data_IF_527217654911
#
_entry.id   IF_527217654911
#
_cell.length_a   1.000
_cell.length_b   1.000
_cell.length_c   1.000
_cell.angle_alpha   90.00
_cell.angle_beta   90.00
_cell.angle_gamma   90.00
#
_symmetry.space_group_name_H-M   'P 1'
#
loop_
_entity.id
_entity.type
_entity.pdbx_description
1 polymer ?
#
# COMPACT_ATOMS: atom_id res chain seq x y z
N UNK A 1 -22.16 29.38 46.29
CA UNK A 1 -21.68 27.86 46.04
C UNK A 1 -21.78 27.64 44.33
N UNK A 2 -20.72 27.81 44.37
CA UNK A 2 -20.15 27.85 42.74
C UNK A 2 -20.24 26.71 41.87
N UNK A 3 -21.15 26.41 40.81
CA UNK A 3 -21.67 25.02 40.68
C UNK A 3 -20.42 25.25 39.33
N UNK A 4 -19.11 24.48 39.70
CA UNK A 4 -18.10 24.41 38.98
C UNK A 4 -18.80 23.10 37.47
N UNK A 5 -18.79 24.79 36.53
CA UNK A 5 -19.67 23.90 35.18
C UNK A 5 -18.65 22.45 35.19
N UNK A 6 -18.10 21.49 35.18
CA UNK A 6 -17.58 20.57 34.20
C UNK A 6 -17.21 20.86 32.82
N UNK A 7 -16.48 21.89 32.62
CA UNK A 7 -15.78 21.68 31.17
C UNK A 7 -15.74 20.59 30.30
N UNK A 8 -16.75 20.27 29.34
CA UNK A 8 -16.74 18.65 28.65
C UNK A 8 -15.48 18.92 27.98
N UNK A 9 -14.62 18.33 27.85
CA UNK A 9 -13.37 18.57 26.85
C UNK A 9 -13.95 17.67 25.23
N UNK A 10 -13.60 18.34 24.39
CA UNK A 10 -14.30 17.55 22.84
C UNK A 10 -13.80 16.34 22.59
N UNK A 11 -13.05 15.81 23.56
CA UNK A 11 -12.74 14.36 23.25
C UNK A 11 -13.62 13.69 24.13
N UNK A 12 -14.39 13.94 25.46
CA UNK A 12 -15.03 13.65 26.44
C UNK A 12 -16.03 12.42 25.76
N UNK A 13 -16.33 11.53 26.28
CA UNK A 13 -17.65 11.03 25.52
C UNK A 13 -18.81 11.58 26.40
N UNK A 14 -20.01 11.92 25.78
CA UNK A 14 -21.14 12.58 26.33
C UNK A 14 -21.91 11.21 26.49
N UNK A 15 -23.04 11.35 27.88
CA UNK A 15 -23.94 10.45 28.34
C UNK A 15 -25.24 10.56 26.75
N UNK A 16 -25.66 8.67 26.48
CA UNK A 16 -26.55 8.94 25.82
C UNK A 16 -28.38 9.84 25.87
N UNK A 17 -28.63 10.26 27.05
CA UNK A 17 -29.24 10.81 27.26
C UNK A 17 -29.34 12.26 27.23
N UNK A 18 -27.84 12.62 27.49
CA UNK A 18 -27.54 13.82 27.20
C UNK A 18 -27.70 14.80 25.65
N UNK A 19 -26.89 13.68 24.80
CA UNK A 19 -27.23 13.37 23.62
C UNK A 19 -28.11 13.52 22.94
N UNK A 20 -28.95 12.86 23.30
CA UNK A 20 -30.40 12.53 22.75
C UNK A 20 -30.82 14.08 22.90
N UNK A 21 -31.14 14.49 24.15
CA UNK A 21 -32.30 16.09 24.47
C UNK A 21 -31.75 16.93 23.54
N UNK A 22 -30.34 17.16 23.43
CA UNK A 22 -29.92 18.07 23.28
C UNK A 22 -30.14 17.96 21.20
N UNK A 23 -29.49 16.96 20.81
CA UNK A 23 -30.13 16.57 20.01
C UNK A 23 -32.06 17.13 19.24
N UNK A 24 -32.36 16.25 19.87
CA UNK A 24 -34.04 16.44 19.91
C UNK A 24 -34.58 18.29 20.37
N UNK A 25 -33.82 18.83 20.83
CA UNK A 25 -33.69 20.21 21.06
C UNK A 25 -33.46 21.07 20.35
N UNK A 26 -32.07 20.48 19.80
CA UNK A 26 -31.90 21.43 18.13
C UNK A 26 -32.61 21.27 16.75
N UNK A 27 -33.30 19.59 16.70
CA UNK A 27 -34.19 19.66 15.80
C UNK A 27 -35.66 20.27 15.76
N UNK A 28 -36.40 20.40 17.22
CA UNK A 28 -37.49 21.06 17.47
C UNK A 28 -38.06 22.33 16.45
N UNK A 29 -37.36 23.17 16.16
CA UNK A 29 -37.75 24.25 15.41
C UNK A 29 -38.47 23.71 13.87
N UNK A 30 -36.94 23.00 13.81
CA UNK A 30 -37.70 22.45 12.05
C UNK A 30 -39.14 21.86 12.16
N UNK A 31 -39.32 21.06 13.34
CA UNK A 31 -40.31 19.74 12.72
C UNK A 31 -41.59 20.66 13.19
N UNK A 32 -41.71 22.04 13.66
CA UNK A 32 -42.89 22.67 14.01
C UNK A 32 -43.06 23.51 12.35
N UNK A 33 -42.19 23.59 11.75
CA UNK A 33 -42.66 24.15 10.00
C UNK A 33 -42.81 23.03 9.43
N UNK A 34 -43.17 21.93 9.40
CA UNK A 34 -43.93 20.42 9.08
C UNK A 34 -45.17 20.05 9.23
N UNK A 35 -45.99 20.59 8.24
CA UNK A 35 -47.21 20.47 8.04
C UNK A 35 -47.88 19.66 7.09
N UNK A 36 -47.15 18.95 6.18
CA UNK A 36 -47.36 18.11 5.07
C UNK A 36 -46.41 16.62 5.06
N UNK A 37 -47.03 15.77 4.61
CA UNK A 37 -46.24 14.33 4.12
C UNK A 37 -45.11 15.20 3.52
N UNK A 38 -45.00 15.62 2.58
CA UNK A 38 -44.10 15.60 1.53
C UNK A 38 -42.74 16.73 1.69
N UNK A 39 -43.12 17.81 2.92
CA UNK A 39 -42.57 18.87 4.02
C UNK A 39 -41.31 17.55 5.07
N UNK A 40 -42.22 16.84 5.30
CA UNK A 40 -41.56 15.60 6.14
C UNK A 40 -40.32 15.09 5.55
N UNK A 41 -41.11 14.53 4.09
CA UNK A 41 -40.10 13.79 3.11
C UNK A 41 -38.86 14.22 2.75
N UNK A 42 -38.84 15.74 2.53
CA UNK A 42 -38.07 16.38 2.11
C UNK A 42 -37.09 16.75 2.84
N UNK A 43 -37.38 17.23 4.85
CA UNK A 43 -36.51 17.13 6.13
C UNK A 43 -35.71 16.08 5.71
N UNK A 44 -36.39 14.44 5.90
CA UNK A 44 -35.76 13.48 6.69
C UNK A 44 -34.54 13.59 5.21
N UNK A 45 -34.53 13.47 3.90
CA UNK A 45 -33.81 13.81 2.84
C UNK A 45 -32.66 14.81 3.18
N UNK A 46 -32.71 15.80 3.31
CA UNK A 46 -31.63 17.00 3.72
C UNK A 46 -30.95 16.65 5.09
N UNK A 47 -31.62 16.22 6.08
CA UNK A 47 -31.00 15.20 7.23
C UNK A 47 -30.04 13.79 6.55
N UNK A 48 -30.45 13.24 5.66
CA UNK A 48 -29.65 11.84 5.25
C UNK A 48 -28.58 12.49 4.68
N UNK A 49 -28.77 13.12 3.19
CA UNK A 49 -27.81 13.93 2.95
C UNK A 49 -26.72 14.63 3.51
N UNK A 50 -26.73 15.43 4.60
CA UNK A 50 -25.62 15.90 5.79
C UNK A 50 -25.30 14.78 6.09
N UNK A 51 -26.17 13.96 6.62
CA UNK A 51 -25.27 12.71 7.36
C UNK A 51 -24.28 11.89 5.91
N UNK A 52 -24.98 11.70 5.16
CA UNK A 52 -23.75 11.37 3.91
C UNK A 52 -22.43 12.17 3.83
N UNK A 53 -22.34 13.26 3.50
CA UNK A 53 -21.26 14.45 3.48
C UNK A 53 -20.63 14.17 4.31
N UNK A 54 -21.03 13.85 5.43
CA UNK A 54 -20.68 14.41 7.13
C UNK A 54 -19.63 13.23 7.41
N UNK A 55 -19.92 11.41 6.41
CA UNK A 55 -19.85 10.40 6.29
C UNK A 55 -18.54 10.44 5.06
N UNK A 56 -18.58 11.03 4.36
CA UNK A 56 -17.96 10.74 3.39
C UNK A 56 -16.49 11.71 3.84
N UNK A 57 -17.18 13.15 3.91
CA UNK A 57 -16.02 14.16 3.97
C UNK A 57 -14.66 13.56 5.19
N UNK A 58 -14.90 12.78 5.77
CA UNK A 58 -13.57 11.84 6.61
C UNK A 58 -13.10 11.40 5.67
N UNK A 59 -13.02 10.63 4.41
CA UNK A 59 -12.45 10.59 4.23
C UNK A 59 -10.94 11.47 3.35
N UNK A 60 -10.72 11.78 4.17
CA UNK A 60 -9.09 11.91 3.88
C UNK A 60 -8.32 11.13 3.70
N UNK A 61 -7.96 10.89 2.42
CA UNK A 61 -7.02 9.95 1.77
C UNK A 61 -5.57 10.56 2.24
N UNK A 62 -4.71 10.42 2.96
CA UNK A 62 -3.08 10.72 3.19
C UNK A 62 -2.69 10.56 1.84
N UNK A 63 -1.77 11.46 1.86
CA UNK A 63 -0.62 11.23 0.14
C UNK A 63 -0.29 10.08 0.34
N UNK A 64 -0.77 9.59 -0.98
CA UNK A 64 -0.53 8.21 -0.83
C UNK A 64 1.16 8.61 -1.32
N UNK A 65 2.02 7.53 -0.36
CA UNK A 65 3.25 7.22 -0.06
C UNK A 65 4.36 7.37 -1.21
N UNK A 66 4.93 8.83 -1.51
CA UNK A 66 5.69 8.46 -2.16
C UNK A 66 6.77 7.39 -2.75
N UNK A 67 6.45 6.66 -3.38
CA UNK A 67 7.32 4.93 -3.32
C UNK A 67 8.93 5.62 -3.21
N UNK A 68 9.41 5.41 -2.00
CA UNK A 68 11.05 5.51 -2.14
C UNK A 68 11.58 5.17 -3.13
N UNK A 69 12.19 5.53 -4.04
CA UNK A 69 13.41 4.98 -4.75
C UNK A 69 14.48 4.62 -4.45
N UNK A 70 14.35 3.42 -3.82
CA UNK A 70 15.69 2.77 -3.21
C UNK A 70 14.97 1.18 -2.53
N UNK A 71 15.53 0.76 -1.63
CA UNK A 71 15.52 -0.74 -0.74
C UNK A 71 14.16 -0.34 0.13
N UNK A 72 13.43 -1.08 0.03
CA UNK A 72 12.07 -1.34 1.38
C UNK A 72 12.20 -0.88 2.65
N UNK A 73 11.62 -0.50 3.22
CA UNK A 73 12.02 -0.03 4.61
C UNK A 73 12.36 -1.20 5.67
N UNK A 74 11.64 -2.47 5.18
CA UNK A 74 11.41 -3.72 6.10
C UNK A 74 12.99 -4.36 5.73
N UNK A 75 13.65 -4.11 4.48
CA UNK A 75 15.13 -4.31 4.54
C UNK A 75 16.24 -3.50 5.03
N UNK A 76 16.10 -3.47 6.49
CA UNK A 76 16.96 -2.93 7.05
C UNK A 76 18.66 -3.98 6.80
N UNK A 77 19.58 -2.83 6.74
CA UNK A 77 21.05 -3.70 6.42
C UNK A 77 21.29 -4.54 7.15
N UNK A 78 21.11 -6.14 7.55
CA UNK A 78 21.29 -7.19 8.45
C UNK A 78 21.15 -7.50 9.80
N UNK A 79 20.23 -7.98 10.53
CA UNK A 79 19.79 -8.84 11.46
C UNK A 79 20.11 -10.02 11.28
N UNK A 80 20.74 -10.89 11.90
CA UNK A 80 21.37 -11.77 11.93
C UNK A 80 20.99 -13.45 11.88
N UNK A 81 19.65 -13.50 11.62
CA UNK A 81 18.43 -14.27 11.63
C UNK A 81 17.64 -14.30 10.11
N UNK A 82 17.59 -13.17 9.56
CA UNK A 82 17.00 -13.35 7.80
C UNK A 82 18.07 -14.14 6.79
N UNK A 83 18.39 -15.25 6.92
CA UNK A 83 18.35 -15.63 5.45
C UNK A 83 19.21 -15.28 4.49
N UNK A 84 19.63 -16.00 3.34
CA UNK A 84 20.95 -15.98 2.16
C UNK A 84 19.81 -14.92 1.81
N UNK A 85 21.44 -13.55 0.87
CA UNK A 85 21.04 -12.66 0.36
C UNK A 85 20.32 -13.20 -0.78
N UNK A 86 19.06 -12.88 -1.12
CA UNK A 86 18.41 -13.43 -2.43
C UNK A 86 18.77 -11.74 -3.56
N UNK A 87 19.83 -11.92 -4.34
CA UNK A 87 19.37 -10.59 -5.28
C UNK A 87 21.16 -10.76 -5.66
N UNK A 88 20.83 -10.65 -7.32
CA UNK A 88 22.40 -10.59 -7.99
C UNK A 88 22.90 -9.66 -8.16
N UNK A 89 24.32 -9.22 -7.40
CA UNK A 89 25.12 -7.64 -7.62
C UNK A 89 26.07 -8.24 -9.10
N UNK A 90 26.46 -6.91 -9.57
CA UNK A 90 27.61 -7.13 -10.42
C UNK A 90 28.57 -8.33 -10.54
N UNK A 91 29.16 -9.08 -11.26
CA UNK A 91 30.35 -9.73 -11.63
C UNK A 91 30.98 -8.95 -12.35
N UNK A 92 31.86 -7.76 -10.83
CA UNK A 92 32.97 -7.25 -11.44
C UNK A 92 33.78 -8.21 -11.65
N UNK A 93 34.34 -8.17 -12.99
CA UNK A 93 35.81 -9.14 -13.71
C UNK A 93 36.95 -8.29 -12.75
N UNK A 94 37.52 -8.75 -12.04
CA UNK A 94 38.57 -8.40 -11.54
C UNK A 94 39.66 -9.72 -11.76
N UNK A 95 40.17 -9.35 -12.75
CA UNK A 95 41.45 -10.57 -13.15
C UNK A 95 42.69 -10.27 -12.00
N UNK A 96 42.76 -10.96 -11.15
CA UNK A 96 44.24 -10.73 -10.01
C UNK A 96 44.36 -12.34 -10.23
N UNK A 97 46.02 -12.89 -10.53
CA UNK A 97 46.44 -14.40 -10.33
C UNK A 97 46.90 -14.26 -8.98
N UNK A 98 46.85 -15.38 -8.15
CA UNK A 98 47.76 -15.62 -7.10
C UNK A 98 47.28 -16.62 -6.27
N UNK A 99 48.09 -17.52 -5.26
CA UNK A 99 48.67 -18.76 -6.23
C UNK A 99 48.25 -20.08 -5.30
N UNK A 100 48.51 -20.87 -5.60
CA UNK A 100 47.90 -22.13 -4.95
C UNK A 100 48.57 -22.53 -2.86
N UNK A 101 47.03 -23.10 -2.51
CA UNK A 101 46.90 -23.88 -1.28
C UNK A 101 45.96 -24.51 -1.34
N UNK A 102 46.66 -26.35 -1.20
CA UNK A 102 45.96 -27.28 -1.16
C UNK A 102 44.24 -27.23 -0.15
N UNK A 103 43.63 -27.27 -0.59
CA UNK A 103 42.32 -27.91 0.12
C UNK A 103 41.37 -28.48 -0.54
N UNK A 104 41.23 -29.73 0.01
CA UNK A 104 40.64 -31.15 -0.50
C UNK A 104 39.00 -30.62 -0.84
N UNK A 105 38.67 -31.38 -2.03
CA UNK A 105 37.46 -31.46 -2.83
C UNK A 105 37.04 -30.19 -4.25
N UNK A 106 36.72 -30.47 -5.27
CA UNK A 106 34.98 -30.33 -5.95
C UNK A 106 34.42 -31.39 -6.30
N UNK A 107 33.40 -31.21 -5.52
CA UNK A 107 32.17 -32.06 -6.06
C UNK A 107 31.41 -31.07 -7.53
N UNK A 108 31.91 -30.98 -8.66
CA UNK A 108 31.05 -30.54 -9.64
C UNK A 108 30.27 -31.48 -10.44
N UNK A 109 29.02 -30.90 -10.14
CA UNK A 109 28.05 -31.34 -11.78
C UNK A 109 28.16 -30.10 -12.69
N UNK A 110 28.93 -30.73 -13.31
CA UNK A 110 29.31 -30.12 -14.87
C UNK A 110 28.11 -29.31 -15.30
N UNK A 111 27.84 -28.28 -15.09
CA UNK A 111 26.72 -27.61 -15.80
C UNK A 111 26.56 -28.00 -16.92
N UNK A 112 25.46 -28.55 -18.07
CA UNK A 112 25.10 -28.60 -18.87
C UNK A 112 25.01 -27.26 -19.65
N UNK A 113 26.17 -26.66 -20.25
CA UNK A 113 25.81 -25.29 -21.26
C UNK A 113 24.94 -25.65 -22.01
N UNK A 114 23.63 -24.65 -21.17
CA UNK A 114 22.40 -24.74 -22.32
C UNK A 114 22.63 -24.06 -23.51
N UNK A 115 22.61 -24.58 -24.66
CA UNK A 115 22.55 -24.15 -25.59
C UNK A 115 21.48 -22.90 -26.20
N UNK A 116 21.87 -22.07 -26.56
CA UNK A 116 21.29 -20.85 -26.48
C UNK A 116 20.30 -21.01 -27.86
N UNK A 117 19.22 -21.42 -28.05
CA UNK A 117 18.72 -21.42 -29.50
C UNK A 117 17.96 -20.01 -30.47
N UNK A 118 18.15 -19.89 -31.07
CA UNK A 118 17.11 -18.32 -31.79
C UNK A 118 15.78 -18.75 -31.51
N UNK A 119 15.11 -17.35 -30.56
CA UNK A 119 13.80 -16.81 -30.23
C UNK A 119 12.75 -16.97 -31.65
N UNK A 120 12.89 -17.30 -32.80
CA UNK A 120 12.24 -17.36 -33.94
C UNK A 120 12.26 -18.42 -34.37
N UNK A 121 13.50 -19.39 -34.77
CA UNK A 121 13.67 -20.67 -35.51
C UNK A 121 13.97 -21.77 -34.50
N UNK A 122 13.83 -21.35 -32.88
CA UNK A 122 14.71 -22.44 -32.59
C UNK A 122 15.54 -22.91 -32.44
N UNK A 123 16.36 -23.43 -33.50
CA UNK A 123 17.92 -23.75 -33.61
C UNK A 123 18.91 -22.75 -33.21
N UNK A 124 20.33 -24.11 -32.74
CA UNK A 124 21.01 -23.10 -31.76
C UNK A 124 21.97 -22.57 -33.13
N UNK A 125 23.06 -21.85 -32.30
CA UNK A 125 23.89 -21.25 -32.69
C UNK A 125 23.57 -19.81 -33.47
N UNK A 126 22.48 -19.37 -33.39
CA UNK A 126 22.27 -17.91 -33.69
C UNK A 126 21.71 -16.84 -32.83
N UNK A 127 21.39 -15.92 -32.72
CA UNK A 127 20.01 -15.20 -31.92
C UNK A 127 19.01 -14.76 -32.62
N UNK A 128 17.92 -14.30 -32.47
CA UNK A 128 17.04 -13.50 -32.98
C UNK A 128 17.46 -12.79 -34.87
N UNK A 129 18.09 -11.86 -34.21
CA UNK A 129 18.51 -10.52 -35.29
C UNK A 129 19.65 -11.54 -36.68
N UNK A 130 20.21 -12.69 -36.10
CA UNK A 130 21.13 -12.87 -37.44
C UNK A 130 20.21 -14.50 -37.79
N UNK A 131 18.90 -14.17 -37.66
CA UNK A 131 18.19 -15.51 -38.04
C UNK A 131 18.11 -16.13 -39.69
N UNK A 132 18.41 -16.75 -40.53
CA UNK A 132 18.11 -17.06 -41.44
C UNK A 132 16.81 -16.72 -41.90
N UNK A 133 15.67 -17.16 -40.95
CA UNK A 133 14.34 -16.89 -41.28
C UNK A 133 13.94 -15.25 -41.44
N UNK A 134 14.65 -14.56 -41.26
CA UNK A 134 14.64 -13.39 -41.24
C UNK A 134 15.52 -12.73 -41.97
N UNK A 135 16.34 -12.97 -42.83
CA UNK A 135 17.23 -12.63 -43.69
C UNK A 135 16.76 -13.05 -45.34
N UNK A 136 15.76 -11.79 -45.09
CA UNK A 136 15.02 -11.40 -46.59
C UNK A 136 16.64 -10.56 -47.52
#
# INVERSE_FOLDING_TARGET
MELATAQTRPTDTINARTAFHEVQAALRPLLNEVQTQEQLDAVLENVREICHELRDGMTVHGPTPLNPKGRPRTQRITGAIEGRPRGGGASGSRRIPSPSIDVLEPRQPAMAKRVLRCGMCRCPGHNRLACPLLAR
#
